data_IF_651669063287
#
_entry.id   IF_651669063287
#
_cell.length_a   1.000
_cell.length_b   1.000
_cell.length_c   1.000
_cell.angle_alpha   90.00
_cell.angle_beta   90.00
_cell.angle_gamma   90.00
#
_symmetry.space_group_name_H-M   'P 1'
#
loop_
_entity.id
_entity.type
_entity.pdbx_description
1 polymer ?
#
# COMPACT_ATOMS: atom_id res chain seq x y z
N UNK A 1 9.51 10.61 6.71
CA UNK A 1 7.95 10.23 7.23
C UNK A 1 8.13 8.81 7.15
N UNK A 2 7.50 8.71 8.41
CA UNK A 2 7.18 7.26 8.55
C UNK A 2 5.45 6.23 8.37
N UNK A 3 5.71 5.19 7.82
CA UNK A 3 4.49 4.52 7.19
C UNK A 3 4.77 3.28 8.44
N UNK A 4 3.56 3.30 8.90
CA UNK A 4 3.26 2.07 9.77
C UNK A 4 2.27 1.39 9.21
N UNK A 5 1.99 0.11 9.93
CA UNK A 5 1.35 -0.99 9.47
C UNK A 5 0.41 -1.51 10.62
N UNK A 6 -0.41 -2.17 10.23
CA UNK A 6 -1.68 -2.58 10.94
C UNK A 6 -2.69 -3.60 10.61
N UNK A 7 -2.83 -4.99 11.31
CA UNK A 7 -3.42 -5.86 10.39
C UNK A 7 -4.24 -6.39 11.87
N UNK A 8 -5.33 -6.70 11.37
CA UNK A 8 -6.53 -7.24 12.39
C UNK A 8 -7.13 -8.01 11.31
N UNK A 9 -7.50 -9.23 11.78
CA UNK A 9 -7.84 -10.63 10.99
C UNK A 9 -7.30 -10.67 9.30
N UNK A 10 -7.73 -10.59 8.33
CA UNK A 10 -7.64 -10.40 7.70
C UNK A 10 -7.78 -9.13 6.48
N UNK A 11 -7.93 -7.93 7.21
CA UNK A 11 -7.99 -6.98 6.64
C UNK A 11 -6.73 -5.70 7.51
N UNK A 12 -6.10 -4.99 6.90
CA UNK A 12 -4.97 -4.04 7.57
C UNK A 12 -4.66 -3.09 6.74
N UNK A 13 -4.17 -2.01 7.03
CA UNK A 13 -3.60 -1.05 6.41
C UNK A 13 -2.03 -0.31 6.77
N UNK A 14 -1.48 0.47 5.37
CA UNK A 14 -0.54 1.27 6.02
C UNK A 14 -1.02 2.65 5.98
N UNK A 15 -0.40 3.13 6.90
CA UNK A 15 -0.64 4.62 7.31
C UNK A 15 0.45 5.81 7.73
N UNK A 16 0.09 6.67 7.67
CA UNK A 16 0.93 7.76 8.19
C UNK A 16 -0.01 8.07 9.14
N UNK A 17 0.50 8.46 10.36
CA UNK A 17 0.03 9.37 11.70
C UNK A 17 0.89 10.10 12.13
N UNK A 18 -0.05 11.66 12.37
CA UNK A 18 0.76 12.63 12.91
C UNK A 18 0.27 13.07 14.15
N UNK A 19 0.29 13.18 15.37
CA UNK A 19 0.01 13.93 16.40
C UNK A 19 -1.30 13.38 16.48
N UNK A 20 -1.51 11.79 16.96
CA UNK A 20 -2.92 11.13 16.98
C UNK A 20 -3.76 11.09 15.39
N UNK A 21 -3.64 11.41 14.46
CA UNK A 21 -4.36 11.42 13.35
C UNK A 21 -3.63 11.11 12.36
N UNK A 22 -4.62 10.38 11.67
CA UNK A 22 -3.85 9.80 10.64
C UNK A 22 -4.52 10.74 9.17
N UNK A 23 -3.81 10.76 8.68
CA UNK A 23 -3.17 12.08 7.27
C UNK A 23 -3.43 11.40 6.14
N UNK A 24 -2.87 10.04 6.38
CA UNK A 24 -2.71 8.94 5.05
C UNK A 24 -2.92 7.40 5.53
N UNK A 25 -3.71 7.04 4.05
CA UNK A 25 -4.15 5.38 4.09
C UNK A 25 -3.93 4.95 3.26
N UNK A 26 -3.32 3.22 3.34
CA UNK A 26 -4.06 2.58 2.23
C UNK A 26 -4.40 1.56 2.75
N UNK A 27 -5.58 1.16 2.27
CA UNK A 27 -6.52 -0.16 2.99
C UNK A 27 -5.88 -1.66 2.16
N UNK A 28 -5.91 -2.70 2.70
CA UNK A 28 -6.04 -4.21 2.00
C UNK A 28 -6.53 -5.03 2.64
N UNK A 29 -6.78 -6.22 2.02
CA UNK A 29 -7.28 -7.72 2.32
C UNK A 29 -6.60 -8.44 2.05
N UNK A 30 -6.21 -9.98 3.03
CA UNK A 30 -5.64 -10.29 2.67
C UNK A 30 -6.24 -11.78 2.14
N UNK A 31 -5.91 -12.11 1.21
CA UNK A 31 -6.88 -13.66 1.25
C UNK A 31 -5.29 -14.76 0.67
N UNK A 32 -5.45 -15.64 2.65
CA UNK A 32 -4.97 -16.52 2.27
C UNK A 32 -3.47 -15.63 3.13
N UNK A 33 -2.47 -16.49 3.27
CA UNK A 33 -1.00 -16.09 3.19
C UNK A 33 -0.01 -15.59 2.13
N UNK A 34 -0.71 -15.33 0.98
CA UNK A 34 0.15 -15.00 -0.29
C UNK A 34 -0.79 -13.93 -1.27
N UNK A 35 -1.47 -13.52 -1.04
CA UNK A 35 -2.22 -12.71 -1.75
C UNK A 35 -3.00 -11.20 -1.02
N UNK A 36 -2.13 -10.00 -1.11
CA UNK A 36 -2.92 -8.90 -0.38
C UNK A 36 -3.58 -8.12 -1.56
N UNK A 37 -4.70 -7.82 -1.71
CA UNK A 37 -5.51 -7.05 -2.33
C UNK A 37 -5.52 -5.78 -1.85
N UNK A 38 -5.16 -4.46 -2.57
CA UNK A 38 -5.17 -3.33 -2.04
C UNK A 38 -6.77 -2.57 -2.54
N UNK A 39 -7.10 -2.03 -1.62
CA UNK A 39 -8.76 -1.91 -1.87
C UNK A 39 -8.71 -0.47 -2.04
N UNK A 40 -8.56 0.94 -1.45
CA UNK A 40 -8.32 1.85 -1.12
C UNK A 40 -7.26 2.73 -0.85
N UNK A 41 -7.00 4.32 -0.90
CA UNK A 41 -6.02 5.18 -0.61
C UNK A 41 -6.38 6.34 -1.05
N UNK A 42 -6.26 7.13 0.17
CA UNK A 42 -6.60 8.19 0.96
C UNK A 42 -5.80 8.93 1.57
N UNK A 43 -5.11 10.37 1.19
CA UNK A 43 -3.90 11.01 1.28
C UNK A 43 -4.79 12.40 1.44
N UNK A 44 -4.07 12.91 2.77
CA UNK A 44 -5.02 14.23 3.27
C UNK A 44 -4.07 15.65 2.33
N UNK A 45 -4.74 16.54 2.56
CA UNK A 45 -3.94 17.64 1.45
C UNK A 45 -3.22 17.98 2.55
N UNK A 46 -2.92 17.77 3.65
CA UNK A 46 -1.96 18.26 4.47
C UNK A 46 -0.13 17.72 4.34
N UNK A 47 -0.41 16.74 3.34
CA UNK A 47 0.56 15.87 2.85
C UNK A 47 0.75 16.03 1.79
N UNK A 48 0.71 16.97 0.74
CA UNK A 48 0.15 17.33 -0.40
C UNK A 48 1.77 17.85 -0.84
N UNK A 49 2.22 17.38 -2.03
CA UNK A 49 3.69 17.07 -2.32
C UNK A 49 4.74 16.88 -1.80
N UNK A 50 4.35 15.67 -1.39
CA UNK A 50 5.23 14.60 -0.16
C UNK A 50 5.47 13.45 -1.30
N UNK A 51 4.65 13.11 -2.28
CA UNK A 51 4.72 11.55 -2.73
C UNK A 51 3.97 10.95 -1.67
N UNK A 52 3.42 11.10 -0.72
CA UNK A 52 2.91 10.29 0.48
C UNK A 52 2.21 8.73 -0.36
N UNK A 53 1.44 8.78 -1.53
CA UNK A 53 0.50 7.73 -1.96
C UNK A 53 1.20 6.52 -2.63
N UNK A 54 2.94 7.39 -3.47
CA UNK A 54 4.02 6.52 -3.99
C UNK A 54 4.06 5.99 -3.04
N UNK A 55 4.26 6.41 -1.73
CA UNK A 55 5.37 5.66 -0.20
C UNK A 55 4.72 4.58 -0.17
N UNK A 56 3.52 4.85 0.34
CA UNK A 56 2.70 3.74 1.08
C UNK A 56 2.54 2.75 -0.10
N UNK A 57 2.63 2.77 -1.36
CA UNK A 57 2.40 1.53 -2.44
C UNK A 57 3.78 0.99 -2.41
N UNK A 58 5.39 1.92 -2.15
CA UNK A 58 6.35 1.09 -1.84
C UNK A 58 6.44 0.10 -1.20
N UNK A 59 6.21 1.05 0.10
CA UNK A 59 6.44 0.26 1.50
C UNK A 59 5.76 -1.07 1.46
N UNK A 60 4.07 -1.16 0.78
CA UNK A 60 3.28 -2.35 0.57
C UNK A 60 4.43 -3.47 -0.23
N UNK A 61 4.97 -2.83 -1.04
CA UNK A 61 5.79 -3.67 -2.27
C UNK A 61 7.01 -4.21 -1.67
N UNK A 62 7.46 -3.57 -0.46
CA UNK A 62 8.91 -4.22 -0.29
C UNK A 62 8.05 -5.12 1.20
N UNK A 63 6.99 -5.23 1.83
CA UNK A 63 5.95 -6.12 2.71
C UNK A 63 6.28 -7.17 2.17
N UNK A 64 5.50 -7.13 0.71
CA UNK A 64 5.14 -8.06 -0.10
C UNK A 64 6.45 -9.17 -0.33
N UNK A 65 7.50 -8.54 -0.67
CA UNK A 65 8.26 -8.99 -1.49
C UNK A 65 9.45 -9.61 -0.08
N UNK A 66 9.39 -9.56 0.73
CA UNK A 66 10.07 -9.72 2.11
C UNK A 66 9.04 -11.12 2.52
N UNK A 67 7.67 -10.73 2.40
CA UNK A 67 6.99 -12.32 3.11
C UNK A 67 6.25 -13.07 1.89
N UNK A 68 7.31 -13.07 0.73
CA UNK A 68 6.62 -13.71 -0.43
C UNK A 68 4.94 -13.53 -0.79
N UNK A 69 4.12 -12.29 -0.68
CA UNK A 69 3.28 -11.86 -0.76
C UNK A 69 3.11 -11.75 -2.52
N UNK A 70 1.95 -11.80 -2.99
CA UNK A 70 1.36 -10.93 -4.05
C UNK A 70 0.55 -10.05 -4.35
N UNK A 71 0.65 -8.92 -5.07
CA UNK A 71 -0.39 -7.64 -4.62
C UNK A 71 -1.21 -7.60 -5.68
N UNK A 72 -2.47 -7.98 -5.83
CA UNK A 72 -3.58 -7.31 -6.78
C UNK A 72 -4.29 -5.74 -6.46
N UNK A 73 -3.92 -4.77 -7.25
CA UNK A 73 -4.43 -3.42 -6.81
C UNK A 73 -5.43 -3.08 -7.39
N UNK A 74 -6.64 -3.26 -6.72
CA UNK A 74 -7.71 -2.81 -7.31
C UNK A 74 -7.93 -1.81 -7.16
N UNK A 75 -7.12 -0.81 -6.32
CA UNK A 75 -7.34 0.52 -6.50
C UNK A 75 -6.96 1.28 -7.61
N UNK A 76 -7.68 2.09 -8.37
CA UNK A 76 -7.00 2.62 -9.49
C UNK A 76 -5.45 3.39 -9.31
N UNK A 77 -5.46 4.14 -7.94
CA UNK A 77 -4.02 4.81 -7.52
C UNK A 77 -3.29 3.57 -7.17
N UNK A 78 -3.26 3.12 -6.60
CA UNK A 78 -2.48 1.89 -6.39
C UNK A 78 -2.01 1.16 -8.00
N UNK A 79 -3.03 0.46 -8.77
CA UNK A 79 -2.68 0.61 -9.98
C UNK A 79 -1.94 1.07 -10.96
N UNK A 80 -1.98 2.56 -10.76
CA UNK A 80 -1.16 3.52 -11.73
C UNK A 80 0.14 3.50 -11.29
N UNK A 81 0.41 3.32 -10.29
CA UNK A 81 1.55 3.67 -9.56
C UNK A 81 2.51 1.80 -10.04
N UNK A 82 1.82 0.80 -10.04
CA UNK A 82 2.50 -0.18 -10.38
C UNK A 82 2.62 -0.01 -12.04
N UNK A 83 1.95 0.04 -13.05
CA UNK A 83 1.70 0.37 -14.46
C UNK A 83 3.46 1.59 -14.20
N UNK A 84 3.12 2.36 -14.02
CA UNK A 84 4.56 3.47 -13.68
C UNK A 84 5.62 2.66 -13.68
N UNK A 85 5.76 2.10 -12.56
CA UNK A 85 7.20 1.40 -12.17
C UNK A 85 7.67 0.22 -13.00
N UNK A 86 6.74 -0.68 -13.33
CA UNK A 86 6.88 -1.55 -14.53
C UNK A 86 7.59 -2.73 -13.96
N UNK A 87 8.92 -2.99 -14.44
CA UNK A 87 9.38 -3.73 -13.88
C UNK A 87 10.08 -3.90 -12.47
N UNK A 88 10.33 -2.50 -12.08
CA UNK A 88 10.71 -2.72 -10.43
C UNK A 88 9.78 -3.29 -9.44
N UNK A 89 8.34 -3.13 -9.84
CA UNK A 89 7.84 -3.67 -9.17
C UNK A 89 7.22 -5.23 -9.34
N UNK A 90 7.06 -5.60 -10.58
CA UNK A 90 6.82 -6.90 -11.57
C UNK A 90 6.59 -8.25 -10.64
N UNK A 91 8.32 -8.65 -9.71
CA UNK A 91 7.97 -9.14 -8.89
C UNK A 91 6.75 -9.75 -7.99
N UNK A 92 6.06 -8.53 -7.65
CA UNK A 92 5.26 -8.66 -6.34
C UNK A 92 3.86 -8.49 -6.98
N UNK A 93 3.78 -7.88 -8.36
CA UNK A 93 2.42 -8.06 -8.71
C UNK A 93 1.66 -9.51 -9.19
N UNK A 94 0.08 -9.52 -9.01
CA UNK A 94 -0.43 -10.45 -9.18
C UNK A 94 -1.05 -10.13 -10.58
N UNK A 95 -0.26 -10.51 -11.67
CA UNK A 95 -1.50 -10.61 -12.96
C UNK A 95 -2.57 -10.70 -13.39
#
# INVERSE_FOLDING_TARGET
MEIQQKQEGSKGSFYVEVSGKVLAEMTYSMTGTELMIIDHTEVSDELRGQNVGYHLVKTAVEYARANHIKILPLCTFAKSVFDKKGAEFADVLRA
#
